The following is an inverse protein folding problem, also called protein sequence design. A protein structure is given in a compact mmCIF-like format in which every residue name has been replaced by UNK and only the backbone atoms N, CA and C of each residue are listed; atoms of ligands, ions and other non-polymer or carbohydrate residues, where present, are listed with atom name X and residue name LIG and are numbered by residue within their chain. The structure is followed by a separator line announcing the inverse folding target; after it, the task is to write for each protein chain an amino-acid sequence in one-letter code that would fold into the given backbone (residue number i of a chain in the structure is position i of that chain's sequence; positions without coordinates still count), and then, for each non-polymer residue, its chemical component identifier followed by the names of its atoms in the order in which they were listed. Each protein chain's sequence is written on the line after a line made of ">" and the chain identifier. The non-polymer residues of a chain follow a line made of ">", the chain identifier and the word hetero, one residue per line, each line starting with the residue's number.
data_IF_426474848127
#
_entry.id   IF_426474848127
#
_cell.length_a   1.000
_cell.length_b   1.000
_cell.length_c   1.000
_cell.angle_alpha   90.00
_cell.angle_beta   90.00
_cell.angle_gamma   90.00
#
_symmetry.space_group_name_H-M   'P 1'
#
loop_
_entity.id
_entity.type
_entity.pdbx_description
1 polymer ?
#
# COMPACT_ATOMS: atom_id res chain seq x y z
N UNK A 1 33.94 -11.61 -24.79
CA UNK A 1 32.82 -11.50 -25.46
C UNK A 1 31.54 -10.38 -24.18
N UNK A 2 32.27 -9.07 -23.75
CA UNK A 2 31.84 -8.29 -23.13
C UNK A 2 30.71 -7.41 -23.50
N UNK A 3 29.51 -7.78 -23.76
CA UNK A 3 28.40 -6.81 -24.14
C UNK A 3 27.51 -6.70 -23.12
N UNK A 4 27.23 -5.89 -22.62
CA UNK A 4 25.60 -4.95 -22.28
C UNK A 4 26.00 -4.53 -20.67
N UNK A 5 26.32 -3.45 -20.47
CA UNK A 5 26.03 -2.73 -19.14
C UNK A 5 24.23 -3.18 -18.98
N UNK A 6 24.25 -3.92 -17.43
CA UNK A 6 22.92 -4.28 -16.57
C UNK A 6 23.51 -4.78 -15.35
N UNK A 7 23.72 -3.58 -15.08
CA UNK A 7 23.41 -3.51 -13.61
C UNK A 7 22.08 -3.53 -12.85
N UNK A 8 21.33 -4.43 -12.92
CA UNK A 8 19.90 -4.57 -12.43
C UNK A 8 19.99 -3.43 -11.40
N UNK A 9 19.37 -2.42 -11.60
CA UNK A 9 18.64 -1.54 -10.53
C UNK A 9 17.66 -2.67 -9.61
N UNK A 10 17.27 -2.55 -8.29
CA UNK A 10 16.03 -3.20 -7.69
C UNK A 10 15.04 -2.48 -8.39
N UNK A 11 15.00 -1.16 -9.29
CA UNK A 11 13.63 -0.26 -9.65
C UNK A 11 12.89 -1.14 -10.97
N UNK A 12 14.13 -2.14 -11.43
CA UNK A 12 13.61 -2.69 -12.78
C UNK A 12 12.06 -3.49 -12.26
N UNK A 13 12.78 -4.50 -11.05
CA UNK A 13 11.99 -5.38 -10.53
C UNK A 13 10.60 -4.73 -10.02
N UNK A 14 10.71 -3.92 -9.12
CA UNK A 14 9.56 -3.28 -9.21
C UNK A 14 9.12 -2.27 -9.94
N UNK A 15 9.48 -2.02 -10.75
CA UNK A 15 8.52 -1.32 -12.19
C UNK A 15 7.50 -2.59 -12.79
N UNK A 16 8.08 -3.63 -12.76
CA UNK A 16 7.83 -5.07 -13.43
C UNK A 16 6.75 -5.31 -12.31
N UNK A 17 6.68 -5.45 -11.36
CA UNK A 17 6.11 -5.51 -10.19
C UNK A 17 4.98 -4.96 -9.92
N UNK A 18 4.87 -3.03 -10.39
CA UNK A 18 4.02 -2.26 -10.52
C UNK A 18 2.99 -2.41 -11.36
N UNK A 19 3.39 -2.99 -12.70
CA UNK A 19 2.66 -3.06 -13.88
C UNK A 19 2.23 -4.53 -14.26
N UNK A 20 2.51 -5.76 -12.78
CA UNK A 20 1.90 -6.85 -13.00
C UNK A 20 2.36 -8.02 -13.79
N UNK A 21 4.00 -7.55 -14.60
CA UNK A 21 4.36 -8.38 -15.68
C UNK A 21 4.54 -9.69 -14.83
N UNK A 22 4.40 -10.08 -14.61
CA UNK A 22 4.79 -11.54 -13.64
C UNK A 22 6.04 -12.89 -14.47
N UNK A 23 5.46 -12.49 -16.36
CA UNK A 23 6.24 -13.58 -16.91
C UNK A 23 7.65 -12.62 -16.93
N UNK A 24 7.94 -11.17 -17.13
CA UNK A 24 9.16 -10.67 -17.24
C UNK A 24 9.62 -10.94 -16.01
N UNK A 25 9.26 -10.93 -14.64
CA UNK A 25 9.91 -10.95 -13.06
C UNK A 25 10.35 -12.56 -13.19
N UNK A 26 9.70 -13.65 -13.46
CA UNK A 26 10.10 -14.63 -13.77
C UNK A 26 11.38 -14.86 -14.71
N UNK A 27 11.02 -14.46 -15.97
CA UNK A 27 12.16 -14.39 -16.32
C UNK A 27 13.73 -13.71 -15.93
N UNK A 28 13.62 -12.33 -15.67
CA UNK A 28 14.42 -11.70 -15.40
C UNK A 28 15.05 -12.71 -13.81
N UNK A 29 14.24 -13.41 -12.72
CA UNK A 29 14.69 -14.34 -12.01
C UNK A 29 15.58 -15.83 -12.48
N UNK A 30 15.43 -15.67 -13.88
CA UNK A 30 16.43 -16.86 -14.90
C UNK A 30 17.50 -16.32 -15.12
N UNK A 31 18.31 -14.88 -14.66
CA UNK A 31 19.16 -14.25 -15.53
C UNK A 31 20.45 -14.39 -14.50
N UNK A 32 21.63 -14.44 -15.07
CA UNK A 32 22.87 -14.90 -13.81
C UNK A 32 24.04 -13.27 -14.13
N UNK A 33 24.37 -12.49 -13.34
CA UNK A 33 23.24 -13.17 -11.68
C UNK A 33 21.67 -12.40 -12.11
N UNK A 34 20.78 -12.63 -10.78
CA UNK A 34 19.48 -12.66 -11.04
C UNK A 34 18.98 -10.78 -11.04
N UNK A 35 18.20 -10.22 -11.18
CA UNK A 35 17.62 -9.29 -10.78
C UNK A 35 17.51 -9.31 -9.17
N UNK A 36 17.92 -7.81 -8.77
CA UNK A 36 17.74 -8.28 -7.07
C UNK A 36 16.09 -7.57 -6.50
N UNK A 37 15.79 -8.26 -6.00
CA UNK A 37 14.44 -7.39 -5.33
C UNK A 37 14.75 -7.22 -3.74
N UNK A 38 13.87 -6.03 -3.48
CA UNK A 38 13.48 -5.71 -1.89
C UNK A 38 12.02 -5.55 -1.66
N UNK A 39 11.83 -4.99 -0.76
CA UNK A 39 10.43 -4.82 -0.10
C UNK A 39 9.44 -3.68 -1.06
N UNK A 40 10.53 -2.99 -1.60
CA UNK A 40 9.73 -1.81 -2.87
C UNK A 40 9.20 -2.69 -3.77
N UNK A 41 9.94 -3.81 -4.52
CA UNK A 41 8.96 -5.23 -5.26
C UNK A 41 7.92 -5.39 -5.06
N UNK A 42 7.67 -5.60 -3.24
CA UNK A 42 6.13 -6.54 -3.53
C UNK A 42 5.50 -4.91 -2.77
N UNK A 43 6.20 -4.03 -2.28
CA UNK A 43 5.13 -2.71 -1.95
C UNK A 43 4.83 -2.31 -3.66
N UNK A 44 5.35 -2.57 -4.43
CA UNK A 44 4.88 -1.84 -6.43
C UNK A 44 3.88 -2.84 -6.39
N UNK A 45 3.94 -4.37 -6.22
CA UNK A 45 2.87 -5.27 -6.84
C UNK A 45 1.72 -4.66 -6.10
N UNK A 46 1.78 -4.49 -5.24
CA UNK A 46 0.67 -4.40 -3.85
C UNK A 46 -0.29 -3.06 -4.13
N UNK A 47 0.11 -1.89 -4.49
CA UNK A 47 -0.27 -0.60 -5.16
C UNK A 47 -0.65 -0.87 -6.38
N UNK A 48 -0.18 -1.66 -7.25
CA UNK A 48 -1.21 -1.90 -8.19
C UNK A 48 -1.72 -3.35 -8.51
N UNK A 49 -2.16 -3.55 -7.21
CA UNK A 49 -3.11 -4.82 -6.96
C UNK A 49 -3.05 -6.31 -7.75
N UNK A 50 -1.58 -6.51 -7.80
CA UNK A 50 -1.37 -7.47 -8.67
C UNK A 50 -0.69 -8.94 -7.58
N UNK A 51 -2.16 -8.77 -6.88
CA UNK A 51 -1.94 -10.25 -6.25
C UNK A 51 -1.25 -11.65 -7.08
N UNK A 52 -1.44 -12.05 -8.14
CA UNK A 52 -0.85 -13.62 -8.71
C UNK A 52 0.45 -12.88 -8.40
N UNK A 53 1.24 -11.35 -8.76
CA UNK A 53 2.83 -11.33 -8.35
C UNK A 53 3.17 -11.53 -7.24
N UNK A 54 2.43 -10.92 -6.77
CA UNK A 54 2.73 -11.07 -4.85
C UNK A 54 2.84 -12.59 -4.66
N UNK A 55 2.21 -13.57 -5.00
CA UNK A 55 1.96 -14.82 -4.49
C UNK A 55 3.22 -15.49 -5.28
N UNK A 56 3.39 -15.13 -6.48
CA UNK A 56 4.43 -15.88 -6.80
C UNK A 56 5.90 -15.20 -6.15
N UNK A 57 6.00 -14.10 -5.74
CA UNK A 57 7.43 -13.46 -4.93
C UNK A 57 7.27 -14.38 -3.75
N UNK A 58 6.42 -14.23 -3.03
CA UNK A 58 6.21 -15.66 -1.68
C UNK A 58 6.65 -16.95 -1.98
N UNK A 59 6.47 -17.28 -3.35
CA UNK A 59 7.15 -18.62 -3.42
C UNK A 59 8.30 -18.85 -3.73
N UNK A 60 8.80 -17.71 -3.61
CA UNK A 60 10.68 -18.06 -4.09
C UNK A 60 11.78 -18.47 -2.89
N UNK A 61 12.80 -19.01 -2.90
CA UNK A 61 13.85 -19.14 -2.47
C UNK A 61 15.06 -18.31 -2.32
N UNK A 62 15.30 -17.38 -0.93
CA UNK A 62 14.49 -16.94 -0.29
C UNK A 62 13.27 -16.40 -0.88
N UNK A 63 12.35 -16.16 0.09
CA UNK A 63 11.05 -15.25 -0.59
C UNK A 63 11.60 -13.76 -0.62
N UNK A 64 10.89 -13.06 -1.27
CA UNK A 64 10.78 -11.24 -1.48
C UNK A 64 10.66 -10.98 -0.37
N UNK A 65 11.56 -10.06 0.44
CA UNK A 65 11.17 -9.26 1.61
C UNK A 65 9.69 -8.59 1.72
N UNK A 66 8.89 -8.32 2.32
CA UNK A 66 7.67 -7.38 2.23
C UNK A 66 8.23 -6.73 3.78
N UNK A 67 7.43 -5.15 3.61
CA UNK A 67 7.23 -4.70 4.86
C UNK A 67 5.89 -3.81 5.35
N UNK A 68 5.83 -2.96 6.35
CA UNK A 68 4.34 -2.13 6.67
C UNK A 68 4.30 -1.34 4.81
N UNK A 69 4.93 -0.87 4.31
CA UNK A 69 4.92 -0.16 3.25
C UNK A 69 4.14 -1.18 1.87
N UNK A 70 4.02 -2.39 1.78
CA UNK A 70 3.52 -3.58 0.97
C UNK A 70 1.76 -3.19 1.20
N UNK A 71 1.39 -3.18 2.88
CA UNK A 71 0.19 -2.86 3.31
C UNK A 71 -0.12 -1.70 2.91
N UNK A 72 0.80 -0.77 2.86
CA UNK A 72 0.36 0.83 3.05
C UNK A 72 -0.10 0.99 1.50
N UNK A 73 0.89 0.62 0.86
CA UNK A 73 0.43 0.85 -0.95
C UNK A 73 -0.95 -0.06 -1.04
N UNK A 74 -1.01 -1.20 -0.91
CA UNK A 74 -2.32 -2.05 -1.20
C UNK A 74 -3.22 -1.02 -0.85
N UNK A 75 -3.30 -0.33 0.55
CA UNK A 75 -4.32 0.85 0.89
C UNK A 75 -4.26 1.85 0.43
N UNK A 76 -3.71 2.41 -0.02
CA UNK A 76 -3.22 3.60 -1.20
C UNK A 76 -4.27 3.71 -2.73
N UNK A 77 -4.05 2.30 -3.27
CA UNK A 77 -4.09 1.93 -4.40
C UNK A 77 -5.87 0.86 -4.52
N UNK A 78 -6.65 1.31 -2.74
CA UNK A 78 -7.70 0.78 -2.40
C UNK A 78 -7.69 -0.89 -2.77
N UNK A 79 -6.56 -1.46 -3.07
CA UNK A 79 -6.83 -3.08 -3.21
C UNK A 79 -6.73 -4.01 -1.96
N UNK A 80 -8.42 -4.20 -1.40
CA UNK A 80 -8.35 -4.69 -0.16
C UNK A 80 -8.55 -6.16 -0.55
N UNK A 81 -8.42 -7.33 -1.38
CA UNK A 81 -7.98 -8.40 -1.77
C UNK A 81 -6.69 -8.87 -1.66
N UNK A 82 -5.74 -7.91 -2.00
CA UNK A 82 -4.31 -7.93 -1.65
C UNK A 82 -4.24 -8.04 -0.10
N UNK A 83 -4.63 -6.73 0.58
CA UNK A 83 -4.57 -6.35 1.65
C UNK A 83 -5.17 -7.44 2.73
N UNK A 84 -6.47 -8.55 2.56
CA UNK A 84 -7.10 -9.73 3.19
C UNK A 84 -5.76 -10.82 2.41
N UNK A 85 -5.77 -10.97 1.80
CA UNK A 85 -4.56 -12.05 1.09
C UNK A 85 -2.63 -11.89 2.31
N UNK A 86 -2.77 -10.68 2.28
CA UNK A 86 -1.41 -10.16 3.11
C UNK A 86 -1.58 -10.29 4.42
N UNK A 87 -2.46 -10.34 4.82
CA UNK A 87 -2.80 -10.47 6.36
C UNK A 87 -3.23 -11.57 6.58
N UNK A 88 -3.26 -12.52 5.46
CA UNK A 88 -3.78 -14.19 5.89
C UNK A 88 -2.77 -15.01 6.02
N UNK A 89 -1.49 -14.60 5.61
CA UNK A 89 0.30 -14.84 5.40
C UNK A 89 0.51 -15.69 6.92
N UNK A 90 1.34 -16.44 6.93
CA UNK A 90 2.55 -16.31 8.60
C UNK A 90 3.76 -16.55 8.13
N UNK A 91 4.62 -15.42 9.03
CA UNK A 91 3.94 -14.37 9.36
C UNK A 91 2.77 -13.64 8.80
N UNK A 92 1.96 -12.68 9.11
CA UNK A 92 1.79 -11.95 8.51
C UNK A 92 2.54 -10.75 7.90
N UNK A 93 2.06 -10.41 6.85
CA UNK A 93 2.28 -8.59 6.14
C UNK A 93 2.45 -7.65 7.36
N UNK A 94 3.33 -7.28 7.68
CA UNK A 94 3.44 -5.74 9.23
C UNK A 94 2.49 -4.94 8.50
N UNK A 95 2.00 -4.45 9.10
CA UNK A 95 1.32 -3.01 9.01
C UNK A 95 1.16 -2.17 9.94
N UNK A 96 1.30 -0.73 9.99
CA UNK A 96 1.11 0.48 10.97
C UNK A 96 -0.16 1.27 10.91
N UNK A 97 -0.17 2.62 11.30
CA UNK A 97 -0.46 3.62 10.99
C UNK A 97 -1.01 4.19 9.87
N UNK A 98 0.21 3.95 8.77
CA UNK A 98 0.48 4.73 7.30
C UNK A 98 -0.80 4.18 6.78
N UNK A 99 -0.98 2.77 7.07
CA UNK A 99 -2.21 1.75 6.36
C UNK A 99 -3.41 2.59 6.44
N UNK A 100 -3.92 2.58 7.19
CA UNK A 100 -5.25 3.61 7.53
C UNK A 100 -5.45 4.97 6.66
N UNK A 101 -3.48 5.88 6.93
CA UNK A 101 -3.67 7.20 6.21
C UNK A 101 -3.90 6.90 4.94
N UNK A 102 -3.38 6.33 4.45
CA UNK A 102 -2.94 5.66 2.95
C UNK A 102 -4.63 5.49 2.20
N UNK A 103 -4.99 4.51 3.00
CA UNK A 103 -6.38 4.41 2.59
C UNK A 103 -7.33 5.57 2.64
N UNK A 104 -7.22 6.30 3.40
CA UNK A 104 -7.72 7.78 3.88
C UNK A 104 -7.40 8.78 2.87
N UNK A 105 -6.48 8.55 2.22
CA UNK A 105 -5.43 9.69 1.42
C UNK A 105 -5.99 9.02 -0.32
N UNK A 106 -6.60 7.70 -0.38
CA UNK A 106 -6.71 7.23 -1.85
C UNK A 106 -8.51 7.43 -1.90
N UNK A 107 -9.26 7.45 -0.68
CA UNK A 107 -10.76 7.77 -0.33
C UNK A 107 -11.24 6.33 -0.18
N UNK A 108 -10.55 5.14 0.07
CA UNK A 108 -10.74 4.27 -0.23
C UNK A 108 -11.62 3.40 1.43
N UNK A 109 -12.80 3.50 1.41
CA UNK A 109 -13.66 3.59 2.36
C UNK A 109 -13.94 2.31 2.98
N UNK A 110 -13.85 1.63 1.62
CA UNK A 110 -14.12 -0.47 1.84
C UNK A 110 -12.70 -0.07 2.65
N UNK A 111 -11.95 0.03 2.16
CA UNK A 111 -10.65 -0.63 2.81
C UNK A 111 -10.17 -0.29 4.25
N UNK A 112 -10.24 1.44 4.28
CA UNK A 112 -10.66 1.67 5.88
C UNK A 112 -11.33 0.69 7.20
N UNK A 113 -12.12 0.42 6.16
CA UNK A 113 -13.81 -0.13 7.02
C UNK A 113 -12.99 -1.17 7.43
N UNK A 114 -12.56 -2.13 6.80
CA UNK A 114 -11.99 -3.89 6.55
C UNK A 114 -10.66 -3.57 8.04
N UNK A 115 -10.04 -2.72 7.75
CA UNK A 115 -8.79 -2.21 8.22
C UNK A 115 -9.12 -2.45 9.81
N UNK A 116 -10.07 -1.46 9.95
CA UNK A 116 -10.72 -1.42 11.57
C UNK A 116 -11.36 -2.38 12.17
N UNK A 117 -11.61 -3.52 11.51
CA UNK A 117 -12.28 -4.56 11.75
C UNK A 117 -11.32 -5.30 12.49
N UNK A 118 -10.27 -5.65 11.96
CA UNK A 118 -9.28 -6.41 12.27
C UNK A 118 -9.15 -6.86 13.45
N UNK A 119 -8.37 -7.95 14.17
CA UNK A 119 -7.78 -7.38 15.70
C UNK A 119 -6.39 -8.19 15.57
N UNK A 120 -5.16 -7.34 15.96
CA UNK A 120 -5.65 -6.01 16.25
C UNK A 120 -6.19 -4.95 15.59
N UNK A 121 -6.93 -3.72 15.84
CA UNK A 121 -7.37 -2.98 14.46
C UNK A 121 -6.39 -2.54 13.71
N UNK A 122 -6.45 -1.83 12.69
CA UNK A 122 -5.62 -0.68 11.97
C UNK A 122 -5.28 0.22 12.99
N UNK A 123 -4.12 1.17 13.18
CA UNK A 123 -4.02 2.05 14.05
C UNK A 123 -4.47 3.40 13.18
N UNK A 124 -4.87 4.35 13.76
CA UNK A 124 -4.98 5.49 12.90
C UNK A 124 -4.69 6.92 14.04
N UNK A 125 -4.86 7.97 13.30
CA UNK A 125 -4.20 9.08 14.21
C UNK A 125 -5.04 10.48 13.22
N UNK A 126 -4.35 11.47 14.00
CA UNK A 126 -4.99 13.08 13.23
C UNK A 126 -4.54 13.15 11.94
N UNK A 127 -3.52 12.55 11.54
CA UNK A 127 -3.09 12.69 9.83
C UNK A 127 -3.85 11.72 8.96
N UNK A 128 -4.49 10.48 9.44
CA UNK A 128 -5.54 9.72 8.72
C UNK A 128 -6.41 10.77 8.27
N UNK A 129 -6.99 11.37 9.40
CA UNK A 129 -8.44 12.51 8.84
C UNK A 129 -7.60 13.93 7.72
N UNK A 130 -6.46 14.10 8.06
CA UNK A 130 -6.14 15.29 7.43
C UNK A 130 -5.25 14.64 5.60
N UNK A 131 -5.18 13.22 5.70
CA UNK A 131 -4.94 13.16 4.59
C UNK A 131 -6.30 12.78 3.32
N UNK A 132 -7.36 11.99 4.46
CA UNK A 132 -8.43 12.59 3.69
C UNK A 132 -9.14 13.74 3.22
N UNK A 133 -9.19 14.65 4.05
CA UNK A 133 -9.45 15.99 3.74
C UNK A 133 -8.33 16.47 2.65
N UNK A 134 -7.28 16.44 2.59
CA UNK A 134 -6.35 16.90 1.45
C UNK A 134 -6.75 16.48 -0.03
N UNK A 135 -7.00 15.08 0.14
CA UNK A 135 -8.11 14.14 -1.21
C UNK A 135 -9.55 14.45 -1.24
N UNK A 136 -9.76 15.62 -0.39
CA UNK A 136 -11.67 15.78 -0.74
C UNK A 136 -12.26 14.59 0.09
N UNK A 137 -11.93 13.58 0.28
CA UNK A 137 -12.65 12.54 0.40
C UNK A 137 -13.79 12.89 1.76
N UNK A 138 -14.75 13.20 1.36
CA UNK A 138 -16.01 13.62 2.52
C UNK A 138 -16.20 12.36 3.33
N UNK A 139 -16.58 11.24 2.50
CA UNK A 139 -17.47 10.40 3.09
C UNK A 139 -16.03 9.48 3.68
N UNK A 140 -15.17 9.58 3.51
CA UNK A 140 -14.19 8.81 4.79
C UNK A 140 -14.12 9.50 5.59
N UNK A 141 -14.06 10.96 6.04
CA UNK A 141 -14.39 11.91 7.00
C UNK A 141 -15.01 11.78 8.00
N UNK A 142 -16.52 11.36 7.24
CA UNK A 142 -18.03 11.44 7.60
C UNK A 142 -18.01 10.24 8.72
N UNK A 143 -17.56 9.59 7.97
CA UNK A 143 -17.02 7.56 8.71
C UNK A 143 -15.41 7.55 9.71
N UNK A 144 -15.58 8.29 9.50
CA UNK A 144 -14.17 8.65 10.65
C UNK A 144 -14.77 8.92 11.87
N UNK A 145 -15.22 9.80 11.39
CA UNK A 145 -16.02 10.99 12.47
C UNK A 145 -17.34 10.19 13.39
N UNK A 146 -17.74 9.22 12.82
CA UNK A 146 -18.62 8.39 13.50
C UNK A 146 -17.90 7.51 14.25
N UNK A 147 -17.20 6.75 13.92
CA UNK A 147 -16.30 5.95 15.10
C UNK A 147 -16.50 6.14 16.20
N UNK A 148 -15.82 4.99 17.17
CA UNK A 148 -16.04 5.34 19.12
C UNK A 148 -14.79 4.54 19.19
N UNK A 149 -13.95 4.89 19.60
CA UNK A 149 -13.22 6.93 19.57
C UNK A 149 -12.96 7.15 18.13
N UNK A 150 -13.75 8.65 17.82
CA UNK A 150 -13.61 8.47 16.56
C UNK A 150 -11.97 8.82 15.80
N UNK A 151 -11.77 9.54 14.82
CA UNK A 151 -10.56 9.84 14.25
C UNK A 151 -10.16 11.09 15.23
N UNK A 152 -8.77 10.77 15.72
CA UNK A 152 -8.23 12.56 16.05
C UNK A 152 -8.64 14.08 15.07
N UNK A 153 -9.09 14.72 15.24
CA UNK A 153 -9.59 16.05 14.19
C UNK A 153 -8.34 17.08 14.72
N UNK A 154 -7.43 17.70 13.97
CA UNK A 154 -6.71 18.78 14.29
C UNK A 154 -6.75 19.99 13.50
N UNK A 155 -6.64 21.44 13.31
CA UNK A 155 -6.76 22.30 12.62
C UNK A 155 -5.61 21.93 11.56
N UNK A 156 -5.29 20.95 11.47
CA UNK A 156 -4.36 20.89 10.06
C UNK A 156 -5.30 20.25 9.29
N UNK A 157 -6.70 19.99 9.76
CA UNK A 157 -7.18 18.89 8.68
C UNK A 157 -8.11 20.04 8.05
N UNK A 158 -8.58 21.18 8.15
CA UNK A 158 -8.79 22.29 7.47
C UNK A 158 -7.97 22.73 6.85
N UNK A 159 -6.57 23.29 7.45
CA UNK A 159 -6.00 24.06 6.33
C UNK A 159 -5.50 22.80 5.29
N UNK A 160 -5.52 21.21 5.40
CA UNK A 160 -5.38 20.56 3.59
C UNK A 160 -6.44 20.58 2.97
N UNK A 161 -7.56 20.52 3.66
CA UNK A 161 -8.63 20.82 2.63
C UNK A 161 -9.06 22.08 2.15
N UNK A 162 -8.55 23.01 2.36
CA UNK A 162 -8.55 24.60 1.93
C UNK A 162 -6.95 24.56 0.79
N UNK A 163 -6.01 23.90 1.04
CA UNK A 163 -4.85 23.30 -0.11
C UNK A 163 -4.85 22.84 -0.60
N UNK A 164 -5.73 21.50 -0.73
CA UNK A 164 -6.72 20.77 -1.93
C UNK A 164 -7.86 21.09 -2.53
N UNK A 165 -8.08 22.67 -2.41
CA UNK A 165 -9.05 23.33 -2.72
C UNK A 165 -10.54 22.83 -2.34
N UNK A 166 -10.06 21.76 -1.35
CA UNK A 166 -11.73 20.82 -1.25
C UNK A 166 -12.99 21.24 -0.33
N UNK A 167 -13.30 22.42 -0.46
CA UNK A 167 -14.24 23.16 0.01
C UNK A 167 -15.28 22.37 1.33
N UNK A 168 -15.73 21.49 0.29
CA UNK A 168 -17.20 20.83 0.97
C UNK A 168 -16.15 19.55 2.17
N UNK A 169 -15.19 19.61 2.41
CA UNK A 169 -14.94 19.10 3.34
C UNK A 169 -14.04 19.60 4.84
N UNK A 170 -14.11 21.41 4.87
CA UNK A 170 -13.90 22.17 5.71
C UNK A 170 -15.19 22.09 6.51
#
# INVERSE_FOLDING_TARGET
>A
RDNGCFLWDGTICAGAARGGHLAVLQWMRQQDPPCPWDESTCAAAADGGHLGVLQWLRQQDPPCPWDEKTCARAAEGGQLEVLQWARDQDPPCPWDWKTCAAAAKGGHLAVLQWARQQDPPCQWDAFTCTCAAGGGHLEVLQWARGQDPPCPWDSTVCARAADGGHLEVL
#
